data_IF_892498828424
#
_entry.id   IF_892498828424
#
_cell.length_a   1.000
_cell.length_b   1.000
_cell.length_c   1.000
_cell.angle_alpha   90.00
_cell.angle_beta   90.00
_cell.angle_gamma   90.00
#
_symmetry.space_group_name_H-M   'P 1'
#
loop_
_entity.id
_entity.type
_entity.pdbx_description
1 polymer ?
#
# COMPACT_ATOMS: atom_id res chain seq x y z
N UNK A 1 -50.91 -61.46 44.47
CA UNK A 1 -50.20 -60.43 44.06
C UNK A 1 -49.77 -59.33 44.88
N UNK A 2 -49.13 -59.44 46.14
CA UNK A 2 -48.93 -58.47 46.64
C UNK A 2 -47.94 -57.02 45.90
N UNK A 3 -48.30 -56.04 46.58
CA UNK A 3 -48.03 -54.64 45.78
C UNK A 3 -46.58 -54.50 45.76
N UNK A 4 -46.26 -53.91 44.50
CA UNK A 4 -44.59 -54.07 44.07
C UNK A 4 -44.02 -53.15 45.23
N UNK A 5 -43.00 -53.81 45.96
CA UNK A 5 -41.77 -53.05 46.28
C UNK A 5 -41.02 -52.84 45.66
N UNK A 6 -41.09 -51.64 45.19
CA UNK A 6 -39.98 -51.06 44.26
C UNK A 6 -38.56 -50.87 45.11
N UNK A 7 -37.39 -51.88 44.34
CA UNK A 7 -36.40 -51.68 45.41
C UNK A 7 -35.72 -50.22 45.97
N UNK A 8 -35.26 -49.93 46.90
CA UNK A 8 -34.99 -49.17 47.27
C UNK A 8 -33.48 -48.43 46.67
N UNK A 9 -33.26 -47.83 45.46
CA UNK A 9 -32.18 -47.45 44.69
C UNK A 9 -31.31 -46.72 45.00
N UNK A 10 -31.85 -46.02 45.74
CA UNK A 10 -30.59 -44.49 46.33
C UNK A 10 -29.60 -45.23 47.08
N UNK A 11 -28.95 -45.87 47.01
CA UNK A 11 -27.41 -46.51 47.28
C UNK A 11 -26.74 -46.75 45.54
N UNK A 12 -27.28 -47.13 44.68
CA UNK A 12 -26.90 -47.25 43.45
C UNK A 12 -26.36 -46.74 42.60
N UNK A 13 -26.65 -45.33 43.18
CA UNK A 13 -25.88 -44.29 42.36
C UNK A 13 -24.68 -43.58 43.65
N UNK A 14 -23.84 -43.98 44.25
CA UNK A 14 -23.37 -43.33 45.23
C UNK A 14 -23.16 -41.57 44.94
N UNK A 15 -24.01 -40.95 45.69
CA UNK A 15 -23.85 -39.25 45.12
C UNK A 15 -22.29 -38.65 45.70
N UNK A 16 -21.79 -38.22 44.68
CA UNK A 16 -20.70 -37.84 45.40
C UNK A 16 -20.81 -36.72 46.74
N UNK A 17 -19.90 -37.58 47.62
CA UNK A 17 -19.64 -36.55 48.53
C UNK A 17 -19.39 -35.25 48.49
N UNK A 18 -20.12 -33.95 49.34
CA UNK A 18 -19.70 -32.56 49.43
C UNK A 18 -18.05 -32.45 49.34
N UNK A 19 -17.19 -33.09 49.93
CA UNK A 19 -15.74 -33.10 49.62
C UNK A 19 -15.23 -33.62 48.16
N UNK A 20 -16.03 -34.63 47.51
CA UNK A 20 -15.62 -35.01 46.45
C UNK A 20 -15.93 -33.88 45.50
N UNK A 21 -17.34 -33.20 45.52
CA UNK A 21 -17.17 -32.19 44.61
C UNK A 21 -16.58 -30.94 44.79
N UNK A 22 -16.26 -30.62 46.13
CA UNK A 22 -15.45 -29.58 46.51
C UNK A 22 -13.83 -29.55 45.74
N UNK A 23 -13.48 -30.86 45.61
CA UNK A 23 -12.08 -31.23 45.29
C UNK A 23 -12.23 -30.93 43.76
N UNK A 24 -13.26 -31.76 42.88
CA UNK A 24 -13.19 -32.00 41.75
C UNK A 24 -13.60 -30.06 41.52
N UNK A 25 -14.26 -28.93 41.55
CA UNK A 25 -14.01 -27.83 41.52
C UNK A 25 -13.08 -26.91 41.50
N UNK A 26 -12.28 -27.42 42.33
CA UNK A 26 -11.01 -26.79 42.61
C UNK A 26 -10.11 -27.28 41.77
N UNK A 27 -10.09 -28.54 41.10
CA UNK A 27 -9.26 -29.03 40.00
C UNK A 27 -9.75 -27.89 38.86
N UNK A 28 -10.68 -27.69 38.24
CA UNK A 28 -11.28 -27.51 37.77
C UNK A 28 -10.79 -26.25 37.49
N UNK A 29 -11.44 -25.37 38.47
CA UNK A 29 -10.43 -24.02 38.28
C UNK A 29 -9.32 -23.86 38.60
N UNK A 30 -8.63 -24.71 39.07
CA UNK A 30 -7.07 -24.66 38.63
C UNK A 30 -6.54 -24.66 37.14
N UNK A 31 -7.24 -25.95 36.44
CA UNK A 31 -7.13 -25.91 35.36
C UNK A 31 -7.55 -24.43 34.45
N UNK A 32 -8.48 -24.15 34.54
CA UNK A 32 -8.80 -22.91 34.01
C UNK A 32 -7.88 -22.04 34.50
N UNK A 33 -7.65 -21.28 35.41
CA UNK A 33 -6.85 -20.22 35.77
C UNK A 33 -5.51 -20.74 35.15
N UNK A 34 -5.23 -21.39 34.65
CA UNK A 34 -4.03 -21.93 33.99
C UNK A 34 -3.97 -22.18 32.39
N UNK A 35 -5.47 -22.56 32.07
CA UNK A 35 -5.37 -22.23 30.49
C UNK A 35 -5.79 -20.63 30.24
N UNK A 36 -6.88 -20.06 31.32
CA UNK A 36 -6.31 -18.07 31.13
C UNK A 36 -4.97 -17.40 31.04
N UNK A 37 -4.39 -18.03 31.96
CA UNK A 37 -3.42 -17.77 32.11
C UNK A 37 -2.25 -17.48 31.23
N UNK A 38 -2.48 -18.71 30.04
CA UNK A 38 -1.92 -19.39 28.93
C UNK A 38 -2.50 -18.38 27.78
N UNK A 39 -3.39 -17.99 27.48
CA UNK A 39 -4.23 -17.40 27.00
C UNK A 39 -3.97 -16.23 26.82
N UNK A 40 -3.74 -15.51 28.07
CA UNK A 40 -3.45 -14.25 28.43
C UNK A 40 -2.53 -14.04 28.15
N UNK A 41 -1.39 -14.67 28.11
CA UNK A 41 0.19 -14.23 27.46
C UNK A 41 0.13 -14.42 26.02
N UNK A 42 -0.11 -15.43 25.24
CA UNK A 42 -0.35 -15.46 23.57
C UNK A 42 -1.18 -14.16 23.62
N UNK A 43 -1.94 -13.95 23.91
CA UNK A 43 -2.73 -12.60 23.75
C UNK A 43 -1.66 -11.45 23.76
N UNK A 44 -1.52 -10.90 24.97
CA UNK A 44 -0.40 -10.01 24.78
C UNK A 44 1.15 -10.08 24.01
N UNK A 45 1.94 -10.83 24.22
CA UNK A 45 2.39 -11.27 22.71
C UNK A 45 1.99 -11.20 21.65
N UNK A 46 0.52 -11.70 21.00
CA UNK A 46 0.21 -11.11 19.59
C UNK A 46 0.01 -9.50 19.61
N UNK A 47 -0.61 -9.07 20.08
CA UNK A 47 -0.71 -7.32 20.41
C UNK A 47 0.58 -6.97 20.39
N UNK A 48 1.60 -7.09 21.22
CA UNK A 48 3.03 -6.35 21.25
C UNK A 48 3.50 -6.71 19.35
N UNK A 49 3.23 -7.82 18.91
CA UNK A 49 4.06 -8.10 18.00
C UNK A 49 2.75 -7.55 16.92
N UNK A 50 1.58 -7.41 16.40
CA UNK A 50 1.02 -6.52 15.71
C UNK A 50 1.51 -4.78 16.25
N UNK A 51 1.67 -4.54 17.15
CA UNK A 51 1.70 -3.31 17.48
C UNK A 51 2.94 -2.56 16.51
N UNK A 52 4.30 -3.34 16.95
CA UNK A 52 5.86 -3.35 16.29
C UNK A 52 4.97 -3.47 15.24
N UNK A 53 4.58 -4.70 14.37
CA UNK A 53 4.64 -4.56 12.42
C UNK A 53 3.42 -3.64 12.66
N UNK A 54 2.68 -2.91 12.88
CA UNK A 54 2.23 -1.74 13.01
C UNK A 54 2.86 -0.53 12.64
N UNK A 55 3.97 -0.10 13.51
CA UNK A 55 5.12 0.96 13.28
C UNK A 55 5.94 0.77 12.37
N UNK A 56 6.35 -0.34 11.89
CA UNK A 56 7.25 -0.75 10.62
C UNK A 56 6.50 -0.28 9.42
N UNK A 57 5.21 -0.85 9.36
CA UNK A 57 4.42 -0.71 8.40
C UNK A 57 4.19 1.20 7.94
N UNK A 58 3.83 1.69 9.43
CA UNK A 58 3.66 3.00 9.29
C UNK A 58 4.50 3.42 8.95
N UNK A 59 6.28 3.47 9.17
CA UNK A 59 7.09 4.38 8.57
C UNK A 59 7.71 3.64 7.38
N UNK A 60 7.59 3.14 6.95
CA UNK A 60 7.48 2.27 5.17
C UNK A 60 6.65 3.46 4.75
N UNK A 61 5.95 3.53 4.92
CA UNK A 61 4.35 3.86 4.59
C UNK A 61 4.84 5.50 4.22
N UNK A 62 5.27 5.98 5.38
CA UNK A 62 5.66 7.46 4.98
C UNK A 62 6.76 7.83 4.67
N UNK A 63 8.04 6.70 4.52
CA UNK A 63 8.92 6.87 3.75
C UNK A 63 8.58 6.78 2.26
N UNK A 64 7.57 5.69 1.58
CA UNK A 64 7.25 5.77 0.67
C UNK A 64 6.56 7.07 -0.09
N UNK A 65 5.65 7.49 0.74
CA UNK A 65 5.46 9.14 0.34
C UNK A 65 5.85 10.11 0.52
N UNK A 66 7.00 10.14 0.94
CA UNK A 66 8.41 11.15 0.57
C UNK A 66 8.57 11.19 -0.22
N UNK A 67 9.28 10.02 -0.46
CA UNK A 67 9.52 9.48 -2.03
C UNK A 67 8.57 10.07 -3.09
N UNK A 68 7.51 9.73 -3.02
CA UNK A 68 6.28 9.60 -4.02
C UNK A 68 6.33 11.30 -4.50
N UNK A 69 6.50 12.54 -3.42
CA UNK A 69 6.27 13.65 -3.39
C UNK A 69 7.18 14.06 -3.96
N UNK A 70 8.67 13.50 -3.66
CA UNK A 70 10.01 14.20 -4.28
C UNK A 70 9.96 13.79 -6.35
N UNK A 71 9.00 12.58 -6.18
CA UNK A 71 9.07 12.19 -7.71
C UNK A 71 8.40 12.82 -8.48
N UNK A 72 7.07 12.90 -7.71
CA UNK A 72 6.03 14.04 -8.08
C UNK A 72 6.75 15.29 -8.62
N UNK A 73 7.66 15.55 -7.67
CA UNK A 73 8.05 17.38 -8.34
C UNK A 73 8.86 17.49 -8.65
N UNK A 74 9.82 16.44 -9.24
CA UNK A 74 10.68 15.81 -10.30
C UNK A 74 10.12 15.93 -11.76
N UNK A 75 8.85 15.21 -11.53
CA UNK A 75 8.29 14.95 -12.53
C UNK A 75 7.72 16.17 -13.15
N UNK A 76 6.61 17.25 -12.41
CA UNK A 76 6.06 18.46 -12.62
C UNK A 76 7.35 19.63 -13.15
N UNK A 77 9.03 19.50 -12.54
CA UNK A 77 9.62 20.17 -12.97
C UNK A 77 10.27 20.11 -14.32
N UNK A 78 10.26 18.34 -14.46
CA UNK A 78 10.76 18.04 -15.82
C UNK A 78 9.70 18.18 -17.16
N UNK A 79 8.48 18.04 -16.50
CA UNK A 79 7.56 18.39 -17.99
C UNK A 79 7.47 20.11 -17.69
N UNK A 80 7.77 21.18 -17.06
CA UNK A 80 7.91 22.45 -17.41
C UNK A 80 9.37 22.80 -18.29
N UNK A 81 10.59 22.01 -17.89
CA UNK A 81 11.67 21.95 -18.61
C UNK A 81 10.87 22.03 -20.37
N UNK A 82 10.14 20.26 -20.64
CA UNK A 82 9.96 20.12 -21.69
C UNK A 82 9.11 21.25 -22.18
N UNK A 83 8.10 22.05 -21.83
CA UNK A 83 7.54 22.89 -22.42
C UNK A 83 8.46 24.33 -22.87
N UNK A 84 9.18 24.36 -22.07
CA UNK A 84 10.36 25.90 -22.27
C UNK A 84 11.25 25.28 -23.39
N UNK A 85 11.08 24.06 -23.67
CA UNK A 85 12.43 23.37 -24.65
C UNK A 85 11.75 23.87 -25.81
N UNK A 86 10.13 23.05 -25.78
CA UNK A 86 9.62 22.86 -27.64
C UNK A 86 8.88 24.37 -27.64
N UNK A 87 8.44 25.28 -26.62
CA UNK A 87 8.22 26.82 -27.05
C UNK A 87 9.51 27.28 -27.57
N UNK A 88 10.77 27.28 -26.89
CA UNK A 88 12.20 27.82 -27.51
C UNK A 88 12.67 27.23 -28.86
N UNK A 89 12.04 25.93 -29.24
CA UNK A 89 12.55 25.29 -30.62
C UNK A 89 11.99 25.90 -31.17
N UNK A 90 9.96 25.90 -31.55
CA UNK A 90 9.04 27.01 -32.09
C UNK A 90 9.59 27.53 -32.74
N UNK A 91 10.15 28.50 -31.56
CA UNK A 91 10.32 30.26 -31.94
C UNK A 91 11.51 30.47 -32.34
N UNK A 92 12.46 29.42 -32.64
CA UNK A 92 13.54 29.06 -33.06
C UNK A 92 13.43 28.84 -34.78
N UNK A 93 12.63 27.96 -34.82
CA UNK A 93 11.94 27.21 -36.27
C UNK A 93 11.71 27.66 -36.92
N UNK A 94 10.62 28.90 -36.40
CA UNK A 94 9.70 29.72 -37.13
C UNK A 94 10.52 31.07 -37.66
N UNK A 95 11.69 31.62 -36.93
CA UNK A 95 12.67 32.60 -36.97
C UNK A 95 13.14 32.06 -38.29
N UNK A 96 13.57 31.00 -38.42
CA UNK A 96 14.59 30.04 -39.30
C UNK A 96 13.50 30.16 -40.98
N UNK A 97 12.68 29.65 -40.90
CA UNK A 97 11.77 29.66 -41.94
C UNK A 97 11.57 31.11 -41.94
N UNK A 98 11.47 31.82 -41.65
CA UNK A 98 11.23 33.37 -42.47
C UNK A 98 12.69 34.08 -42.78
N UNK A 99 13.74 33.70 -42.53
CA UNK A 99 14.56 33.76 -42.53
C UNK A 99 15.24 32.91 -44.32
N UNK A 100 14.84 31.50 -44.60
CA UNK A 100 15.11 30.49 -45.42
C UNK A 100 13.68 31.44 -46.26
N UNK A 101 12.69 32.27 -46.20
CA UNK A 101 12.34 32.33 -46.80
C UNK A 101 12.13 33.66 -47.99
N UNK A 102 13.31 34.68 -46.97
CA UNK A 102 13.27 35.59 -47.30
C UNK A 102 14.71 35.93 -47.98
N UNK A 103 15.74 35.04 -47.80
CA UNK A 103 16.64 34.45 -48.65
C UNK A 103 16.61 34.05 -49.87
N UNK A 104 15.49 33.16 -50.00
CA UNK A 104 14.50 32.16 -51.30
C UNK A 104 14.14 33.24 -52.26
N UNK A 105 13.36 34.01 -51.69
CA UNK A 105 12.37 35.57 -52.47
C UNK A 105 13.73 36.21 -53.05
N UNK A 106 15.17 36.29 -52.19
CA UNK A 106 16.20 37.40 -52.67
C UNK A 106 16.65 36.18 -54.00
N UNK A 107 17.42 35.20 -53.67
CA UNK A 107 17.79 34.47 -54.95
C UNK A 107 17.04 34.04 -55.94
N UNK A 108 15.44 33.87 -56.30
CA UNK A 108 14.56 34.29 -57.20
C UNK A 108 15.00 35.61 -57.91
N UNK A 109 14.96 36.69 -57.15
CA UNK A 109 14.79 37.95 -57.83
C UNK A 109 16.34 38.30 -58.58
N UNK A 110 17.31 37.62 -57.64
CA UNK A 110 19.06 38.02 -58.18
C UNK A 110 18.79 36.41 -59.86
N UNK A 111 18.69 35.42 -59.79
CA UNK A 111 18.45 35.09 -60.72
C UNK A 111 17.91 35.53 -61.87
N UNK A 112 16.67 36.11 -61.82
CA UNK A 112 15.41 37.01 -63.14
C UNK A 112 16.90 37.93 -62.97
N UNK A 113 17.53 38.21 -62.82
CA UNK A 113 18.57 39.41 -63.07
C UNK A 113 19.68 39.11 -63.95
N UNK A 114 19.93 37.66 -64.04
CA UNK A 114 20.76 37.15 -64.80
C UNK A 114 20.35 36.70 -66.12
N UNK A 115 20.91 37.69 -67.18
CA UNK A 115 20.56 37.17 -68.80
C UNK A 115 21.10 36.12 -69.08
N UNK A 116 19.68 34.97 -69.24
CA UNK A 116 19.75 34.21 -70.08
C UNK A 116 20.63 34.04 -71.35
N UNK A 117 22.34 33.93 -71.50
CA UNK A 117 22.62 34.21 -72.92
C UNK A 117 22.36 32.93 -73.82
N UNK A 118 21.84 32.87 -74.98
CA UNK A 118 21.89 31.54 -75.46
C UNK A 118 22.38 31.15 -76.31
N UNK A 119 22.47 29.40 -75.94
CA UNK A 119 23.65 28.68 -75.96
C UNK A 119 23.64 28.76 -77.76
N UNK A 120 24.53 29.18 -78.45
CA UNK A 120 24.40 29.23 -79.51
C UNK A 120 25.21 27.38 -79.88
#
# INVERSE_FOLDING_TARGET
MAPDEIEDTSDWMGCPTELETCRHFLRMFENEVQELTLQLRRARENTFNLVNLHADVSNERDTLRSELAKVKAELSDAKRAVVDIETKSNWQLMAKDKAISELTARVKMLRDQIPTAPLS
#
